data_IF_774858223648
#
_entry.id   IF_774858223648
#
_cell.length_a   1.000
_cell.length_b   1.000
_cell.length_c   1.000
_cell.angle_alpha   90.00
_cell.angle_beta   90.00
_cell.angle_gamma   90.00
#
_symmetry.space_group_name_H-M   'P 1'
#
loop_
_entity.id
_entity.type
_entity.pdbx_description
1 polymer ?
#
# COMPACT_ATOMS: atom_id res chain seq x y z
N UNK A 1 40.07 16.78 20.64
CA UNK A 1 39.30 17.74 21.43
C UNK A 1 37.96 18.10 20.62
N UNK A 2 37.17 17.08 21.18
CA UNK A 2 35.88 17.05 21.18
C UNK A 2 35.00 18.72 21.33
N UNK A 3 34.14 19.24 20.42
CA UNK A 3 32.62 18.87 20.78
C UNK A 3 31.76 19.95 19.81
N UNK A 4 30.66 19.43 19.23
CA UNK A 4 29.20 19.65 18.97
C UNK A 4 29.08 20.97 18.02
N UNK A 5 28.27 20.76 17.00
CA UNK A 5 26.87 21.36 16.74
C UNK A 5 26.24 22.61 17.07
N UNK A 6 26.20 22.87 15.99
CA UNK A 6 24.73 23.90 15.60
C UNK A 6 24.29 24.25 14.67
N UNK A 7 23.08 24.82 14.42
CA UNK A 7 22.10 24.34 13.43
C UNK A 7 22.30 26.11 12.89
N UNK A 8 22.07 25.89 11.28
CA UNK A 8 21.49 26.51 10.98
C UNK A 8 20.49 25.87 9.35
N UNK A 9 19.21 26.09 9.46
CA UNK A 9 18.23 26.25 8.30
C UNK A 9 18.11 27.36 7.78
N UNK A 10 18.12 27.29 6.37
CA UNK A 10 17.90 28.82 5.63
C UNK A 10 17.68 28.15 4.31
N UNK A 11 16.35 27.88 3.60
CA UNK A 11 15.27 28.73 2.98
C UNK A 11 16.48 29.17 1.93
N UNK A 12 15.56 28.51 0.15
CA UNK A 12 15.24 28.86 -1.02
C UNK A 12 13.85 28.90 -1.33
N UNK A 13 12.97 29.98 -1.64
CA UNK A 13 11.71 29.60 -2.51
C UNK A 13 12.19 30.58 -3.19
N UNK A 14 12.09 30.16 -4.67
CA UNK A 14 12.23 31.25 -5.75
C UNK A 14 10.45 31.04 -6.04
N UNK A 15 10.05 31.95 -6.31
CA UNK A 15 8.57 32.30 -7.00
C UNK A 15 8.88 33.21 -8.16
N UNK A 16 8.79 32.75 -9.04
CA UNK A 16 8.55 33.27 -10.68
C UNK A 16 7.56 34.67 -10.93
N UNK A 17 7.86 35.52 -10.20
CA UNK A 17 6.53 36.56 -10.81
C UNK A 17 7.45 37.66 -11.77
N UNK A 18 7.15 37.45 -12.65
CA UNK A 18 6.65 38.85 -14.28
C UNK A 18 5.63 38.89 -14.46
N UNK A 19 5.46 40.27 -13.68
CA UNK A 19 3.75 41.15 -14.26
C UNK A 19 4.28 41.61 -15.48
N UNK A 20 3.05 42.40 -16.09
CA UNK A 20 2.63 43.69 -15.78
C UNK A 20 1.16 44.02 -16.89
N UNK A 21 0.72 44.68 -16.22
CA UNK A 21 -0.26 45.51 -16.87
C UNK A 21 -1.45 45.01 -17.48
N UNK A 22 -2.76 45.53 -16.39
CA UNK A 22 -3.85 46.09 -16.71
C UNK A 22 -4.30 46.77 -18.08
N UNK A 23 -5.70 47.24 -18.43
CA UNK A 23 -6.48 47.61 -19.28
C UNK A 23 -7.77 47.63 -18.19
N UNK A 24 -8.32 48.57 -17.68
CA UNK A 24 -9.74 48.45 -17.86
C UNK A 24 -10.77 48.72 -18.58
N UNK A 25 -12.25 48.14 -18.52
CA UNK A 25 -13.31 48.42 -18.45
C UNK A 25 -14.41 47.83 -18.75
N UNK A 26 -15.34 48.34 -17.74
CA UNK A 26 -17.00 47.53 -16.99
C UNK A 26 -17.51 47.76 -18.08
N UNK A 27 -18.54 46.80 -18.67
CA UNK A 27 -19.91 47.17 -19.26
C UNK A 27 -20.94 46.64 -18.75
N UNK A 28 -21.79 46.80 -18.07
CA UNK A 28 -23.55 46.04 -17.82
C UNK A 28 -23.75 46.44 -19.14
N UNK A 29 -24.73 45.13 -18.94
CA UNK A 29 -25.79 45.14 -19.86
C UNK A 29 -26.73 43.98 -19.19
N UNK A 30 -27.48 44.39 -18.57
CA UNK A 30 -28.97 43.53 -18.08
C UNK A 30 -29.62 43.21 -18.88
N UNK A 31 -30.43 41.79 -18.40
CA UNK A 31 -31.69 41.45 -19.20
C UNK A 31 -32.08 40.35 -18.35
N UNK A 32 -33.31 41.75 -17.65
CA UNK A 32 -34.60 41.06 -17.02
C UNK A 32 -35.24 40.61 -18.00
N UNK A 33 -35.67 39.15 -17.46
CA UNK A 33 -37.21 38.48 -17.89
C UNK A 33 -37.17 37.62 -16.90
N UNK A 34 -38.08 37.91 -16.19
CA UNK A 34 -39.36 37.26 -15.02
C UNK A 34 -40.28 36.88 -15.62
N UNK A 35 -40.63 35.48 -15.30
CA UNK A 35 -42.15 35.30 -15.49
C UNK A 35 -42.61 34.06 -14.22
N UNK A 36 -43.51 33.90 -13.21
CA UNK A 36 -43.88 33.48 -12.02
C UNK A 36 -44.12 32.77 -12.43
N UNK A 37 -44.15 31.06 -11.51
CA UNK A 37 -45.41 30.77 -10.79
C UNK A 37 -45.41 29.52 -10.52
N UNK A 38 -45.49 29.32 -9.01
CA UNK A 38 -45.66 27.97 -8.19
C UNK A 38 -46.00 26.70 -8.53
N UNK A 39 -45.83 25.97 -8.11
CA UNK A 39 -46.36 24.57 -7.30
C UNK A 39 -45.35 24.03 -6.56
N UNK A 40 -45.97 24.53 -4.94
CA UNK A 40 -45.67 23.36 -3.97
C UNK A 40 -45.68 22.23 -4.30
N UNK A 41 -44.51 21.31 -3.56
CA UNK A 41 -44.55 19.98 -2.85
C UNK A 41 -43.52 19.84 -2.00
N UNK A 42 -43.37 20.48 -0.61
CA UNK A 42 -42.03 20.08 0.46
C UNK A 42 -42.59 19.11 1.15
N UNK A 43 -41.90 17.70 0.54
CA UNK A 43 -41.95 16.27 1.01
C UNK A 43 -41.46 16.25 2.18
N UNK A 44 -41.41 16.19 3.46
CA UNK A 44 -41.61 16.56 4.53
C UNK A 44 -40.91 15.10 5.07
N UNK A 45 -39.99 14.77 5.72
CA UNK A 45 -39.60 13.14 6.36
C UNK A 45 -39.84 13.32 7.97
N UNK A 46 -40.59 12.72 8.08
CA UNK A 46 -41.47 12.80 9.13
C UNK A 46 -40.58 11.75 10.60
N UNK A 47 -40.27 12.44 11.42
CA UNK A 47 -39.01 12.44 13.02
C UNK A 47 -40.37 11.47 13.65
N UNK A 48 -40.26 10.07 14.03
CA UNK A 48 -40.41 9.80 14.82
C UNK A 48 -39.70 9.49 16.13
N UNK A 49 -40.08 10.32 16.41
CA UNK A 49 -39.51 10.30 18.61
C UNK A 49 -39.96 9.08 19.12
N UNK A 50 -39.79 8.35 19.12
CA UNK A 50 -40.23 7.35 20.28
C UNK A 50 -38.79 7.32 21.78
N UNK A 51 -39.79 8.03 23.11
CA UNK A 51 -39.76 7.93 23.99
C UNK A 51 -37.92 7.46 24.83
N UNK A 52 -36.94 8.03 25.51
CA UNK A 52 -36.02 7.67 26.44
C UNK A 52 -35.91 6.92 26.98
N UNK A 53 -35.69 5.41 27.08
CA UNK A 53 -35.43 5.14 28.75
C UNK A 53 -33.82 4.47 28.80
N UNK A 54 -33.34 5.43 29.68
CA UNK A 54 -31.51 5.85 29.82
C UNK A 54 -31.26 4.20 30.62
N UNK A 55 -30.48 3.49 30.22
CA UNK A 55 -29.33 2.40 30.64
C UNK A 55 -28.21 2.87 29.80
N UNK A 56 -27.21 2.40 30.67
CA UNK A 56 -25.79 3.03 30.50
C UNK A 56 -24.94 2.06 29.71
N UNK A 57 -23.69 2.78 29.18
CA UNK A 57 -22.80 1.66 28.11
C UNK A 57 -22.62 0.81 27.99
N UNK A 58 -22.63 0.31 26.48
CA UNK A 58 -21.48 -0.10 26.21
C UNK A 58 -21.65 0.21 24.54
N UNK A 59 -20.02 0.79 24.20
CA UNK A 59 -19.77 1.05 22.97
C UNK A 59 -19.40 -0.04 21.99
N UNK A 60 -20.43 -0.47 21.67
CA UNK A 60 -19.69 -1.63 19.88
C UNK A 60 -20.19 -1.15 18.88
N UNK A 61 -19.48 -0.01 18.62
CA UNK A 61 -19.99 0.27 16.51
C UNK A 61 -19.97 -0.60 16.34
N UNK A 62 -21.21 -1.58 15.75
CA UNK A 62 -21.37 -2.49 14.79
C UNK A 62 -21.33 -1.52 13.59
N UNK A 63 -20.33 -1.90 12.91
CA UNK A 63 -19.90 -1.10 11.66
C UNK A 63 -21.12 -1.70 10.40
N UNK A 64 -21.70 -1.00 9.85
CA UNK A 64 -22.72 -1.38 8.42
C UNK A 64 -21.90 -1.78 7.28
N UNK A 65 -21.97 -3.15 7.15
CA UNK A 65 -21.55 -3.72 6.11
C UNK A 65 -22.23 -3.22 4.86
N UNK A 66 -21.88 -1.90 4.53
CA UNK A 66 -22.31 -1.24 2.87
C UNK A 66 -21.21 -2.40 1.98
N UNK A 67 -21.91 -3.53 1.77
CA UNK A 67 -21.77 -3.81 0.28
C UNK A 67 -22.32 -3.34 -0.89
N UNK A 68 -21.05 -2.83 -1.48
CA UNK A 68 -21.14 -1.93 -2.84
C UNK A 68 -21.79 -3.10 -4.04
N UNK A 69 -23.16 -2.87 -3.95
CA UNK A 69 -24.22 -3.68 -4.58
C UNK A 69 -24.26 -3.41 -6.42
N UNK A 70 -23.24 -3.58 -7.26
CA UNK A 70 -23.02 -4.16 -8.28
C UNK A 70 -23.95 -4.32 -9.71
N UNK A 71 -25.41 -4.73 -8.83
CA UNK A 71 -26.41 -5.38 -9.34
C UNK A 71 -26.87 -3.94 -10.34
N UNK A 72 -27.00 -2.88 -10.00
CA UNK A 72 -26.81 -1.90 -10.44
C UNK A 72 -26.32 -1.19 -12.22
N UNK A 73 -25.14 -1.34 -11.78
CA UNK A 73 -24.08 -1.19 -12.68
C UNK A 73 -23.37 -2.05 -13.76
N UNK A 74 -24.39 -3.56 -13.71
CA UNK A 74 -23.88 -4.85 -14.88
C UNK A 74 -24.85 -4.79 -15.81
N UNK A 75 -26.09 -3.95 -16.41
CA UNK A 75 -26.77 -4.07 -17.16
C UNK A 75 -26.03 -3.54 -18.36
N UNK A 76 -25.76 -4.52 -19.26
CA UNK A 76 -24.68 -4.32 -20.17
C UNK A 76 -23.17 -5.03 -20.62
N UNK A 77 -22.26 -5.49 -19.03
CA UNK A 77 -20.91 -6.09 -18.95
C UNK A 77 -21.50 -7.47 -19.33
N UNK A 78 -19.90 -7.71 -19.95
CA UNK A 78 -20.46 -9.58 -20.15
C UNK A 78 -19.65 -10.36 -18.70
N UNK A 79 -20.24 -11.01 -18.91
CA UNK A 79 -19.97 -12.34 -17.93
C UNK A 79 -18.53 -12.27 -17.33
N UNK A 80 -17.68 -12.28 -18.20
CA UNK A 80 -16.55 -12.43 -17.97
C UNK A 80 -15.79 -11.57 -17.43
N UNK A 81 -16.27 -10.18 -17.22
CA UNK A 81 -15.85 -9.16 -16.64
C UNK A 81 -16.94 -8.65 -14.99
N UNK A 82 -18.37 -9.37 -15.68
CA UNK A 82 -18.37 -9.63 -13.80
C UNK A 82 -17.73 -10.26 -12.77
N UNK A 83 -17.82 -11.77 -13.32
CA UNK A 83 -16.57 -12.21 -12.64
C UNK A 83 -15.19 -11.88 -12.00
N UNK A 84 -14.61 -10.91 -13.00
CA UNK A 84 -13.45 -10.66 -12.49
C UNK A 84 -13.78 -9.50 -11.65
N UNK A 85 -14.39 -8.60 -11.43
CA UNK A 85 -15.44 -7.78 -10.63
C UNK A 85 -15.67 -8.00 -9.12
N UNK A 86 -16.32 -9.22 -9.62
CA UNK A 86 -16.81 -10.17 -7.97
C UNK A 86 -15.33 -10.44 -7.39
N UNK A 87 -13.96 -10.99 -8.19
CA UNK A 87 -13.01 -11.30 -7.33
C UNK A 87 -12.42 -10.24 -6.96
N UNK A 88 -12.75 -8.98 -7.60
CA UNK A 88 -11.48 -7.99 -7.11
C UNK A 88 -12.70 -6.98 -6.06
N UNK A 89 -13.59 -7.43 -5.89
CA UNK A 89 -14.67 -7.45 -4.48
C UNK A 89 -14.00 -8.18 -3.62
N UNK A 90 -14.44 -9.63 -3.37
CA UNK A 90 -14.57 -10.40 -2.46
C UNK A 90 -12.52 -10.10 -2.20
N UNK A 91 -11.95 -9.94 -2.91
CA UNK A 91 -10.80 -9.32 -2.63
C UNK A 91 -10.09 -8.46 -1.69
N UNK A 92 -11.29 -7.46 -1.84
CA UNK A 92 -11.20 -6.37 -1.38
C UNK A 92 -11.85 -6.24 0.51
N UNK A 93 -12.78 -6.84 0.17
CA UNK A 93 -13.43 -7.42 1.45
C UNK A 93 -12.17 -7.99 2.49
N UNK A 94 -11.82 -9.26 1.88
CA UNK A 94 -10.60 -9.80 2.59
C UNK A 94 -9.71 -9.11 3.30
N UNK A 95 -9.09 -8.01 2.19
CA UNK A 95 -8.15 -6.87 2.59
C UNK A 95 -8.69 -5.69 3.65
N UNK A 96 -9.89 -5.79 4.05
CA UNK A 96 -10.23 -4.50 4.73
C UNK A 96 -9.40 -4.16 5.98
N UNK A 97 -9.42 -3.57 6.49
CA UNK A 97 -8.93 -2.94 7.51
C UNK A 97 -7.62 -3.67 8.00
N UNK A 98 -6.84 -4.21 7.06
CA UNK A 98 -5.82 -4.74 7.03
C UNK A 98 -4.29 -4.51 6.03
N UNK A 99 -3.20 -4.23 6.99
CA UNK A 99 -1.95 -3.77 5.83
C UNK A 99 -0.87 -4.71 6.03
N UNK A 100 0.12 -5.00 5.25
CA UNK A 100 1.06 -5.37 5.48
C UNK A 100 1.96 -5.83 6.27
N UNK A 101 1.92 -4.35 7.43
CA UNK A 101 2.56 -4.21 8.23
C UNK A 101 1.73 -4.92 9.88
N UNK A 102 0.58 -4.53 9.59
CA UNK A 102 0.01 -5.06 10.71
C UNK A 102 -0.52 -7.11 10.94
N UNK A 103 -0.17 -7.61 9.56
CA UNK A 103 -0.48 -8.70 9.02
C UNK A 103 0.71 -9.41 9.73
N UNK A 104 1.62 -8.53 9.51
CA UNK A 104 3.43 -9.30 9.65
C UNK A 104 3.42 -9.06 11.43
N UNK A 105 2.81 -8.17 12.21
CA UNK A 105 3.19 -8.09 13.01
C UNK A 105 2.30 -8.99 14.46
N UNK A 106 1.42 -9.39 13.47
CA UNK A 106 0.40 -10.17 14.19
C UNK A 106 0.73 -11.87 13.92
N UNK A 107 1.94 -11.88 12.72
CA UNK A 107 2.51 -13.16 12.86
C UNK A 107 3.73 -13.90 13.43
N UNK A 108 4.65 -12.34 13.71
CA UNK A 108 5.59 -12.32 14.57
C UNK A 108 5.61 -12.38 16.03
N UNK A 109 3.94 -11.89 16.38
CA UNK A 109 3.37 -11.60 17.73
C UNK A 109 2.81 -13.60 18.27
N UNK A 110 2.89 -13.88 17.08
CA UNK A 110 2.25 -15.33 17.25
C UNK A 110 3.17 -16.19 18.09
N UNK A 111 2.64 -17.10 19.24
CA UNK A 111 3.51 -18.20 20.14
C UNK A 111 4.03 -19.39 18.47
N UNK A 112 3.83 -19.14 17.68
CA UNK A 112 4.02 -20.48 16.71
C UNK A 112 5.05 -19.87 15.77
N UNK A 113 5.56 -18.27 15.76
CA UNK A 113 6.38 -17.48 15.20
C UNK A 113 7.97 -18.46 15.13
N UNK A 114 8.27 -18.52 16.07
CA UNK A 114 9.71 -19.64 16.64
C UNK A 114 9.98 -20.75 16.38
N UNK A 115 10.56 -20.65 14.84
CA UNK A 115 10.91 -21.97 14.33
C UNK A 115 10.10 -21.90 13.15
N UNK A 116 9.07 -21.68 13.02
CA UNK A 116 8.40 -21.49 11.60
C UNK A 116 8.35 -19.78 10.51
N UNK A 117 9.55 -19.40 11.34
CA UNK A 117 9.47 -18.16 10.82
C UNK A 117 9.65 -17.87 9.24
N UNK A 118 10.08 -18.83 8.11
CA UNK A 118 9.78 -18.94 6.94
C UNK A 118 8.43 -19.18 6.35
N UNK A 119 7.62 -20.42 6.81
CA UNK A 119 6.78 -20.56 6.45
C UNK A 119 5.76 -19.55 6.51
N UNK A 120 5.20 -18.99 7.98
CA UNK A 120 4.97 -17.31 8.34
C UNK A 120 5.06 -16.66 7.09
N UNK A 121 6.50 -16.40 7.09
CA UNK A 121 6.62 -15.08 6.29
C UNK A 121 6.12 -15.50 4.18
N UNK A 122 6.14 -16.96 4.13
CA UNK A 122 5.15 -17.07 2.87
C UNK A 122 3.51 -16.82 2.87
N UNK A 123 3.17 -17.34 4.04
CA UNK A 123 1.70 -16.74 4.17
C UNK A 123 1.56 -15.19 4.17
N UNK A 124 2.42 -14.56 4.45
CA UNK A 124 2.64 -12.99 4.67
C UNK A 124 2.89 -12.80 3.30
N UNK A 125 3.83 -13.19 2.04
CA UNK A 125 3.66 -12.94 0.73
C UNK A 125 2.71 -12.90 0.36
N UNK A 126 1.69 -14.37 0.33
CA UNK A 126 1.02 -14.40 -0.76
C UNK A 126 -0.42 -13.42 -0.35
N UNK A 127 -0.15 -12.62 1.17
CA UNK A 127 -1.31 -11.99 1.72
C UNK A 127 -0.71 -10.71 0.71
N UNK A 128 0.24 -10.29 0.75
CA UNK A 128 0.38 -9.03 0.30
C UNK A 128 0.78 -8.88 -1.42
N UNK A 129 0.94 -10.37 -2.02
CA UNK A 129 0.09 -10.37 -3.43
C UNK A 129 -1.31 -9.90 -3.50
N UNK A 130 -1.88 -10.71 -2.89
CA UNK A 130 -3.33 -9.81 -2.85
C UNK A 130 -3.60 -8.32 -2.58
N UNK A 131 -3.29 -7.69 -1.64
CA UNK A 131 -2.98 -6.84 -1.01
C UNK A 131 -2.40 -5.74 -2.40
N UNK A 132 -1.46 -6.03 -3.03
CA UNK A 132 -0.61 -5.53 -4.27
C UNK A 132 -1.96 -5.36 -5.44
N UNK A 133 -3.44 -5.80 -5.86
CA UNK A 133 -3.75 -6.32 -6.45
C UNK A 133 -5.01 -5.31 -6.74
N UNK A 134 -5.12 -4.30 -5.31
CA UNK A 134 -6.23 -3.09 -4.49
C UNK A 134 -5.70 -2.09 -4.28
N UNK A 135 -4.24 -2.10 -3.84
CA UNK A 135 -3.29 -1.02 -3.53
C UNK A 135 -2.00 -1.16 -3.31
N UNK A 136 -1.26 0.07 -3.84
CA UNK A 136 0.06 0.20 -4.14
C UNK A 136 1.01 -0.56 -3.02
N UNK A 137 1.57 -0.75 -2.87
CA UNK A 137 2.86 -1.48 -1.76
C UNK A 137 4.19 -1.64 -2.18
N UNK A 138 4.94 -0.51 -2.64
CA UNK A 138 6.29 -0.93 -2.95
C UNK A 138 7.24 -2.04 -2.54
N UNK A 139 8.26 -2.41 -3.06
CA UNK A 139 9.01 -3.34 -3.00
C UNK A 139 10.33 -2.76 -1.75
N UNK A 140 10.59 -1.81 -1.77
CA UNK A 140 11.09 -1.02 -0.93
C UNK A 140 10.27 -0.91 0.72
N UNK A 141 9.55 -1.08 0.80
CA UNK A 141 7.86 -0.88 1.92
C UNK A 141 8.50 -2.17 2.49
N UNK A 142 8.05 -3.35 1.37
CA UNK A 142 8.30 -4.71 2.11
C UNK A 142 9.79 -5.11 2.67
N UNK A 143 10.53 -4.78 2.04
CA UNK A 143 12.01 -4.94 2.50
C UNK A 143 12.55 -4.15 4.04
N UNK A 144 11.74 -2.78 3.69
CA UNK A 144 11.83 -2.25 5.38
C UNK A 144 11.41 -2.98 6.32
N UNK A 145 9.80 -3.13 6.24
CA UNK A 145 9.14 -4.29 6.98
C UNK A 145 10.07 -5.57 7.59
N UNK A 146 10.89 -6.37 6.59
CA UNK A 146 11.26 -7.55 6.83
C UNK A 146 12.54 -7.35 7.42
N UNK A 147 13.14 -6.54 6.97
CA UNK A 147 14.60 -6.43 7.39
C UNK A 147 15.27 -6.25 9.29
N UNK A 148 13.99 -5.91 10.08
CA UNK A 148 14.26 -5.57 11.53
C UNK A 148 14.08 -6.81 12.10
N UNK A 149 13.49 -7.97 11.09
CA UNK A 149 13.11 -9.43 11.67
C UNK A 149 13.80 -10.10 11.10
N UNK A 150 14.69 -10.56 9.80
CA UNK A 150 15.50 -11.22 9.40
C UNK A 150 17.08 -10.81 8.81
N UNK A 151 17.99 -11.35 8.70
CA UNK A 151 19.44 -10.86 8.70
C UNK A 151 18.78 -11.03 6.80
N UNK A 152 20.03 -10.02 6.11
CA UNK A 152 20.31 -10.44 4.99
C UNK A 152 20.62 -11.93 4.15
N UNK A 153 21.17 -12.93 4.96
CA UNK A 153 21.25 -13.95 4.38
C UNK A 153 19.92 -14.95 4.16
N UNK A 154 18.85 -14.72 6.09
CA UNK A 154 17.45 -15.21 5.82
C UNK A 154 17.06 -14.43 4.25
N UNK A 155 16.99 -13.39 4.31
CA UNK A 155 15.99 -13.12 2.91
C UNK A 155 16.66 -13.88 1.72
N UNK A 156 17.53 -13.70 1.78
CA UNK A 156 18.54 -14.23 0.33
C UNK A 156 17.39 -15.56 -0.07
N UNK A 157 17.65 -16.21 0.91
CA UNK A 157 17.38 -17.61 1.18
C UNK A 157 15.88 -17.87 0.87
N UNK A 158 15.11 -16.92 1.92
CA UNK A 158 13.70 -16.78 1.74
C UNK A 158 13.07 -16.79 0.30
N UNK A 159 13.62 -15.57 -0.45
CA UNK A 159 13.19 -14.80 -2.29
C UNK A 159 13.64 -16.04 -3.04
N UNK A 160 15.20 -16.92 -2.29
CA UNK A 160 15.33 -17.75 -3.22
C UNK A 160 14.04 -19.31 -3.14
N UNK A 161 13.58 -19.07 -1.98
CA UNK A 161 13.24 -20.35 -2.19
C UNK A 161 11.17 -19.99 -2.48
N UNK A 162 11.24 -18.88 -2.82
CA UNK A 162 9.50 -18.54 -2.94
C UNK A 162 9.89 -18.68 -4.60
N UNK A 163 10.66 -18.65 -5.16
CA UNK A 163 11.32 -18.85 -7.04
C UNK A 163 10.17 -20.17 -7.51
N UNK A 164 10.76 -21.25 -6.33
CA UNK A 164 10.27 -22.41 -6.54
C UNK A 164 9.05 -22.80 -6.31
N UNK A 165 8.27 -21.57 -5.93
CA UNK A 165 7.00 -21.85 -5.65
C UNK A 165 6.06 -21.22 -6.41
N UNK A 166 5.51 -21.68 -7.32
CA UNK A 166 4.55 -20.86 -8.76
C UNK A 166 3.59 -19.95 -8.53
N UNK A 167 2.95 -19.66 -7.51
CA UNK A 167 2.57 -18.93 -7.11
C UNK A 167 3.20 -17.67 -6.58
N UNK A 168 4.39 -17.92 -5.76
CA UNK A 168 5.38 -16.04 -5.60
C UNK A 168 6.84 -16.32 -6.39
N UNK A 169 6.55 -17.32 -7.75
CA UNK A 169 8.18 -16.97 -8.58
C UNK A 169 8.52 -15.71 -8.79
N UNK A 170 7.39 -14.75 -8.87
CA UNK A 170 7.65 -13.47 -9.44
C UNK A 170 8.22 -12.43 -8.69
N UNK A 171 8.04 -12.51 -7.24
CA UNK A 171 7.72 -12.18 -6.02
C UNK A 171 9.00 -12.27 -5.48
N UNK A 172 9.69 -13.48 -5.58
CA UNK A 172 11.09 -13.95 -5.13
C UNK A 172 11.92 -13.29 -6.34
N UNK A 173 12.23 -13.60 -7.29
CA UNK A 173 12.85 -13.18 -8.76
C UNK A 173 12.99 -11.32 -8.34
N UNK A 174 11.47 -11.02 -8.14
CA UNK A 174 12.04 -9.71 -7.71
C UNK A 174 12.49 -8.81 -6.65
N UNK A 175 11.78 -9.63 -5.40
CA UNK A 175 12.48 -9.23 -4.09
C UNK A 175 14.10 -9.56 -4.23
N UNK A 176 14.49 -10.69 -4.81
CA UNK A 176 15.75 -11.10 -5.21
C UNK A 176 17.01 -9.80 -5.50
N UNK A 177 15.93 -9.47 -6.48
CA UNK A 177 16.75 -8.28 -7.45
C UNK A 177 16.75 -7.01 -6.75
N UNK A 178 15.95 -6.88 -6.14
CA UNK A 178 15.75 -5.79 -5.47
C UNK A 178 16.62 -5.93 -4.08
N UNK A 179 17.11 -6.65 -3.49
CA UNK A 179 18.16 -7.23 -2.40
C UNK A 179 19.28 -7.04 -3.34
N UNK A 180 20.02 -7.49 -3.83
CA UNK A 180 21.10 -7.05 -5.27
C UNK A 180 21.08 -5.99 -5.37
N UNK A 181 20.17 -5.09 -5.86
CA UNK A 181 20.64 -3.88 -6.45
C UNK A 181 20.88 -2.39 -4.81
N UNK A 182 20.53 -3.18 -3.88
CA UNK A 182 20.23 -2.49 -2.80
C UNK A 182 21.93 -2.92 -1.97
N UNK A 183 22.57 -4.39 -2.10
CA UNK A 183 23.82 -4.16 -1.70
C UNK A 183 24.85 -3.11 -2.85
N UNK A 184 24.48 -2.99 -4.09
CA UNK A 184 25.09 -2.40 -4.58
C UNK A 184 25.16 -0.88 -4.50
N UNK A 185 23.95 -0.47 -4.27
CA UNK A 185 23.52 1.18 -3.79
C UNK A 185 24.83 1.32 -2.89
N UNK A 186 24.48 0.86 -1.41
CA UNK A 186 25.41 0.39 -0.18
C UNK A 186 27.12 0.05 -0.86
N UNK A 187 27.68 0.41 -2.14
CA UNK A 187 28.40 -0.48 -2.53
C UNK A 187 29.65 -1.68 -1.89
N UNK A 188 28.37 -2.29 -1.41
CA UNK A 188 29.34 -3.93 -1.09
C UNK A 188 30.27 -4.24 -1.70
N UNK A 189 31.00 -5.28 -1.38
CA UNK A 189 31.72 -5.55 -2.32
C UNK A 189 31.11 -7.04 -2.35
N UNK A 190 31.51 -7.73 -3.39
CA UNK A 190 31.68 -9.49 -3.70
C UNK A 190 31.66 -10.35 -2.09
N UNK A 191 32.98 -9.63 -1.69
CA UNK A 191 33.62 -10.48 -0.50
C UNK A 191 32.88 -10.27 0.63
N UNK A 192 32.19 -9.34 0.84
CA UNK A 192 30.90 -8.39 1.71
C UNK A 192 29.83 -9.27 2.03
N UNK A 193 29.28 -9.27 0.62
CA UNK A 193 27.76 -9.94 0.20
C UNK A 193 28.11 -11.28 0.76
N UNK A 194 29.45 -12.19 0.35
CA UNK A 194 29.70 -13.35 0.69
C UNK A 194 29.36 -13.83 2.01
N UNK A 195 30.19 -12.65 3.20
CA UNK A 195 30.13 -12.32 4.24
C UNK A 195 28.83 -12.69 4.66
N UNK A 196 28.35 -11.57 4.42
CA UNK A 196 26.28 -11.03 4.69
C UNK A 196 25.75 -12.10 4.33
N UNK A 197 25.78 -13.91 3.18
CA UNK A 197 25.55 -14.31 2.95
C UNK A 197 25.73 -16.05 4.01
N UNK A 198 26.95 -15.89 4.22
CA UNK A 198 27.62 -17.18 5.08
C UNK A 198 27.83 -17.97 4.41
N UNK A 199 28.26 -19.35 4.00
CA UNK A 199 28.50 -20.61 3.56
C UNK A 199 27.70 -21.29 3.07
N UNK A 200 25.88 -20.62 3.43
CA UNK A 200 24.87 -21.87 2.87
C UNK A 200 23.81 -21.35 1.46
N UNK A 201 24.79 -20.49 1.23
CA UNK A 201 23.98 -20.09 -0.17
C UNK A 201 24.42 -20.19 -1.77
N UNK A 202 23.58 -20.95 -2.19
CA UNK A 202 23.38 -21.52 -3.79
C UNK A 202 23.33 -20.10 -4.41
N UNK A 203 22.95 -18.90 -3.89
CA UNK A 203 22.87 -17.88 -4.48
C UNK A 203 23.80 -16.76 -5.07
N UNK A 204 25.26 -17.44 -4.53
CA UNK A 204 26.35 -17.34 -4.89
C UNK A 204 26.49 -16.88 -6.68
N UNK A 205 26.17 -17.70 -7.31
CA UNK A 205 25.89 -17.64 -9.01
C UNK A 205 25.38 -16.36 -9.15
N UNK A 206 24.15 -16.25 -8.97
CA UNK A 206 23.40 -15.57 -9.15
C UNK A 206 23.96 -13.87 -9.06
N UNK A 207 24.65 -13.75 -7.85
CA UNK A 207 24.47 -12.94 -7.16
C UNK A 207 26.04 -12.58 -8.28
N UNK A 208 26.94 -13.55 -8.46
CA UNK A 208 28.12 -13.08 -9.55
C UNK A 208 27.91 -12.45 -10.90
N UNK A 209 26.86 -12.99 -11.48
CA UNK A 209 26.38 -12.25 -12.49
C UNK A 209 25.33 -11.06 -12.05
N UNK A 210 24.42 -10.79 -11.33
CA UNK A 210 24.37 -9.73 -10.81
C UNK A 210 25.09 -8.64 -10.91
N UNK A 211 26.26 -8.85 -9.89
CA UNK A 211 27.71 -7.90 -10.02
C UNK A 211 28.33 -7.63 -11.32
N UNK A 212 28.58 -8.79 -12.13
CA UNK A 212 28.98 -8.68 -13.30
C UNK A 212 28.56 -7.33 -14.43
N UNK A 213 27.07 -8.11 -15.01
CA UNK A 213 26.09 -7.57 -15.76
C UNK A 213 25.94 -5.74 -15.90
N UNK A 214 26.41 -5.32 -15.02
CA UNK A 214 26.07 -3.79 -14.58
C UNK A 214 27.61 -2.75 -14.51
N UNK A 215 28.50 -3.58 -14.69
CA UNK A 215 30.16 -2.60 -15.02
C UNK A 215 30.56 -2.75 -16.65
#
# INVERSE_FOLDING_TARGET
>A
MRFLLLLVVATIIISVASGLEQHTTSKTTGLTRSFDTAATTKRSLRTTKTEAVTLPGTDDGIYSEERVNFQGMATGLSEKIKKLLQKLSDMFFRIRGKTPNNVLNRLVASKSWEGNENQKLLEWFRFVERYRKVKEFPDAEMYALLKPIQTESQLATLFQSMKSIPDLKNMGETMQMYQFKLWKDRKETLKSVKKLLGHKTTSTQEIYKAFKETA
#
